data_IF_942738674789
#
_entry.id   IF_942738674789
#
_cell.length_a   1.000
_cell.length_b   1.000
_cell.length_c   1.000
_cell.angle_alpha   90.00
_cell.angle_beta   90.00
_cell.angle_gamma   90.00
#
_symmetry.space_group_name_H-M   'P 1'
#
loop_
_entity.id
_entity.type
_entity.pdbx_description
1 polymer ?
#
# COMPACT_ATOMS: atom_id res chain seq x y z
N UNK A 1 -1.68 -16.82 15.96
CA UNK A 1 -1.85 -15.93 17.11
C UNK A 1 -0.56 -15.55 17.58
N UNK A 2 -0.45 -14.21 17.27
CA UNK A 2 1.02 -13.71 17.68
C UNK A 2 1.21 -13.52 19.26
N UNK A 3 2.08 -13.84 19.92
CA UNK A 3 2.12 -13.42 21.09
C UNK A 3 2.62 -12.34 21.48
N UNK A 4 1.55 -11.19 22.25
CA UNK A 4 2.24 -9.97 22.69
C UNK A 4 3.14 -10.08 23.94
N UNK A 5 4.24 -10.12 23.63
CA UNK A 5 5.39 -10.22 24.12
C UNK A 5 5.58 -8.89 24.84
N UNK A 6 4.85 -9.04 26.44
CA UNK A 6 4.73 -7.70 27.20
C UNK A 6 6.12 -7.44 27.92
N UNK A 7 7.09 -6.89 26.85
CA UNK A 7 8.50 -6.20 27.67
C UNK A 7 8.23 -4.62 28.37
N UNK A 8 8.40 -4.97 29.32
CA UNK A 8 8.59 -3.34 29.49
C UNK A 8 9.86 -2.67 28.68
N UNK A 9 9.26 -1.44 28.25
CA UNK A 9 10.18 -0.84 27.39
C UNK A 9 10.65 0.34 28.19
N UNK A 10 11.65 0.90 28.92
CA UNK A 10 11.73 2.20 29.73
C UNK A 10 12.56 2.85 28.60
N UNK A 11 12.35 4.57 28.89
CA UNK A 11 13.15 4.83 27.95
C UNK A 11 13.56 6.67 28.84
N UNK A 12 14.75 6.79 28.81
CA UNK A 12 15.36 8.20 29.40
C UNK A 12 14.70 9.50 28.49
N UNK A 13 13.98 10.13 28.75
CA UNK A 13 13.61 11.39 28.48
C UNK A 13 14.28 12.81 28.90
N UNK A 14 14.25 13.81 28.17
CA UNK A 14 14.84 14.84 29.01
C UNK A 14 13.68 15.63 30.04
N UNK A 15 13.74 15.99 31.05
CA UNK A 15 13.45 16.23 31.70
C UNK A 15 11.67 17.21 31.44
N UNK A 16 12.41 18.41 30.29
CA UNK A 16 10.65 19.37 29.69
C UNK A 16 10.18 18.41 29.04
N UNK A 17 10.79 17.46 27.92
CA UNK A 17 9.99 16.29 27.46
C UNK A 17 8.50 15.52 28.32
N UNK A 18 9.10 15.40 29.75
CA UNK A 18 8.54 14.69 30.37
C UNK A 18 7.53 15.28 31.34
N UNK A 19 7.77 16.61 31.43
CA UNK A 19 6.59 17.78 32.01
C UNK A 19 5.74 17.89 30.70
N UNK A 20 5.96 17.86 29.42
CA UNK A 20 5.10 18.66 28.60
C UNK A 20 3.90 17.43 28.02
N UNK A 21 4.53 15.79 28.30
CA UNK A 21 3.59 14.56 28.43
C UNK A 21 2.98 14.85 29.14
N UNK A 22 3.07 15.32 30.60
CA UNK A 22 2.39 15.23 31.93
C UNK A 22 1.17 16.55 32.05
N UNK A 23 1.21 17.43 30.97
CA UNK A 23 0.16 18.46 30.49
C UNK A 23 -0.28 17.98 29.70
N UNK A 24 -0.16 17.04 28.78
CA UNK A 24 -0.67 16.51 27.34
C UNK A 24 -1.51 15.38 28.83
N UNK A 25 -1.76 14.69 29.17
CA UNK A 25 -1.78 13.44 29.89
C UNK A 25 -2.83 14.35 30.85
N UNK A 26 -2.48 15.61 31.46
CA UNK A 26 -3.77 16.39 32.58
C UNK A 26 -4.80 16.65 31.89
N UNK A 27 -4.21 17.12 30.27
CA UNK A 27 -5.48 17.83 30.00
C UNK A 27 -6.46 16.65 28.60
N UNK A 28 -6.37 15.81 29.43
CA UNK A 28 -6.99 14.29 28.50
C UNK A 28 -7.03 13.71 27.32
N UNK A 29 -5.63 14.60 26.90
CA UNK A 29 -5.71 14.10 25.07
C UNK A 29 -5.14 12.73 25.09
N UNK A 30 -4.32 12.47 26.34
CA UNK A 30 -3.74 10.65 26.71
C UNK A 30 -4.16 10.06 27.78
N UNK A 31 -4.39 9.12 28.23
CA UNK A 31 -4.47 8.13 29.05
C UNK A 31 -3.25 8.05 30.27
N UNK A 32 -2.66 8.23 29.80
CA UNK A 32 -1.18 7.87 30.48
C UNK A 32 0.36 8.33 29.48
N UNK A 33 1.42 8.56 30.30
CA UNK A 33 3.04 8.69 29.96
C UNK A 33 3.05 7.62 28.97
N UNK A 34 2.48 6.03 28.78
CA UNK A 34 2.61 5.21 28.22
C UNK A 34 1.91 4.96 27.42
N UNK A 35 0.87 5.79 27.28
CA UNK A 35 -0.04 5.77 26.26
C UNK A 35 0.57 6.71 24.99
N UNK A 36 0.75 7.74 25.26
CA UNK A 36 1.53 9.16 24.83
C UNK A 36 2.88 8.20 24.05
N UNK A 37 3.70 7.49 24.73
CA UNK A 37 4.62 7.11 23.95
C UNK A 37 4.35 5.83 22.84
N UNK A 38 3.21 5.48 23.25
CA UNK A 38 3.00 4.08 22.21
C UNK A 38 2.69 4.80 21.27
N UNK A 39 1.83 5.95 20.86
CA UNK A 39 1.22 6.93 20.17
C UNK A 39 2.49 7.66 19.19
N UNK A 40 3.25 8.07 19.73
CA UNK A 40 4.26 8.73 19.25
C UNK A 40 5.50 8.10 18.32
N UNK A 41 5.72 6.50 19.34
CA UNK A 41 6.18 5.23 18.21
C UNK A 41 5.85 5.25 17.01
N UNK A 42 4.48 4.46 17.61
CA UNK A 42 3.64 3.87 16.13
C UNK A 42 3.48 5.15 15.21
N UNK A 43 3.45 6.46 15.43
CA UNK A 43 3.76 7.70 14.38
C UNK A 43 4.40 7.63 13.55
N UNK A 44 5.46 7.56 14.69
CA UNK A 44 6.70 7.92 13.93
C UNK A 44 7.58 6.89 12.73
N UNK A 45 7.21 5.62 13.24
CA UNK A 45 7.16 4.38 12.59
C UNK A 45 6.61 4.50 10.85
N UNK A 46 5.08 4.87 11.22
CA UNK A 46 4.15 4.65 10.25
C UNK A 46 5.23 6.20 9.17
N UNK A 47 5.78 7.43 9.68
CA UNK A 47 6.18 7.66 8.92
C UNK A 47 7.57 7.08 8.42
N UNK A 48 8.13 6.87 8.68
CA UNK A 48 8.96 6.20 8.23
C UNK A 48 8.92 5.67 7.09
N UNK A 49 8.26 4.33 7.20
CA UNK A 49 7.66 3.64 6.24
C UNK A 49 6.74 4.19 5.40
N UNK A 50 5.97 5.10 5.70
CA UNK A 50 5.87 5.79 4.46
C UNK A 50 6.65 6.89 3.40
N UNK A 51 7.55 7.14 4.29
CA UNK A 51 8.88 8.00 3.25
C UNK A 51 9.96 6.63 2.36
N UNK A 52 10.05 5.49 3.08
CA UNK A 52 10.81 4.26 2.45
C UNK A 52 9.92 4.20 1.04
N UNK A 53 8.45 3.70 1.46
CA UNK A 53 7.12 3.24 0.73
C UNK A 53 7.31 4.44 -0.82
N UNK A 54 7.74 5.45 -0.28
CA UNK A 54 7.69 7.23 -1.44
C UNK A 54 8.97 6.63 -2.04
N UNK A 55 10.32 6.63 -1.43
CA UNK A 55 11.44 6.37 -2.24
C UNK A 55 11.84 5.45 -3.24
N UNK A 56 11.07 3.76 -2.69
CA UNK A 56 10.73 2.82 -3.24
C UNK A 56 9.90 2.98 -4.89
N UNK A 57 8.80 4.17 -4.23
CA UNK A 57 8.00 4.26 -5.72
C UNK A 57 8.83 5.30 -6.71
N UNK A 58 9.69 6.28 -5.72
CA UNK A 58 10.38 6.81 -7.01
C UNK A 58 11.27 6.06 -7.89
N UNK A 59 12.07 5.24 -7.36
CA UNK A 59 12.56 4.19 -7.98
C UNK A 59 11.92 3.13 -9.05
N UNK A 60 10.79 2.89 -8.85
CA UNK A 60 9.85 2.87 -9.92
C UNK A 60 9.66 3.75 -10.78
N UNK A 61 10.84 3.87 -11.60
CA UNK A 61 10.74 4.97 -12.63
C UNK A 61 9.71 5.19 -13.89
N UNK A 62 9.16 5.97 -14.01
CA UNK A 62 8.49 6.62 -15.36
C UNK A 62 9.05 5.13 -16.61
N UNK A 63 10.16 5.38 -16.49
CA UNK A 63 10.95 4.71 -17.42
C UNK A 63 10.49 2.83 -17.22
N UNK A 64 10.10 2.09 -16.22
CA UNK A 64 10.06 1.02 -16.45
C UNK A 64 8.06 0.67 -16.29
N UNK A 65 7.78 1.37 -16.21
CA UNK A 65 6.10 1.71 -16.13
C UNK A 65 6.07 1.88 -18.20
N UNK A 66 6.80 2.51 -18.38
CA UNK A 66 7.14 2.69 -19.73
C UNK A 66 7.67 1.34 -20.85
N UNK A 67 8.73 0.94 -20.18
CA UNK A 67 9.02 -0.05 -20.52
C UNK A 67 8.25 -1.11 -20.60
N UNK A 68 7.37 -1.64 -19.05
CA UNK A 68 6.73 -2.49 -19.13
C UNK A 68 5.55 -2.62 -20.26
N UNK A 69 4.95 -0.63 -20.18
CA UNK A 69 3.44 -0.59 -21.29
C UNK A 69 4.49 -0.69 -23.03
N UNK A 70 5.39 -0.68 -23.16
CA UNK A 70 5.97 -1.22 -24.35
C UNK A 70 5.91 -2.58 -24.33
N UNK A 71 6.79 -3.35 -23.87
CA UNK A 71 6.50 -4.53 -23.73
C UNK A 71 4.90 -5.45 -23.84
N UNK A 72 4.32 -5.14 -23.16
CA UNK A 72 3.14 -5.39 -23.08
C UNK A 72 2.25 -4.64 -24.45
N UNK A 73 2.54 -3.46 -25.18
CA UNK A 73 2.11 -3.47 -26.60
C UNK A 73 2.45 -4.19 -27.50
N UNK A 74 3.93 -4.65 -27.47
CA UNK A 74 4.39 -5.32 -28.17
C UNK A 74 3.78 -6.67 -28.27
N UNK A 75 3.99 -7.87 -27.09
CA UNK A 75 3.28 -8.88 -26.66
C UNK A 75 1.90 -8.32 -27.24
N UNK A 76 1.13 -7.76 -27.29
CA UNK A 76 -0.31 -7.55 -27.60
C UNK A 76 -0.66 -7.82 -29.42
N UNK A 77 0.81 -6.75 -30.31
CA UNK A 77 0.73 -6.40 -31.02
C UNK A 77 1.34 -7.79 -31.98
N UNK A 78 1.80 -8.49 -31.59
CA UNK A 78 2.71 -10.14 -31.62
C UNK A 78 1.92 -11.23 -31.48
N UNK A 79 1.00 -11.20 -30.94
CA UNK A 79 -0.34 -12.08 -30.40
C UNK A 79 0.08 -13.23 -29.79
N UNK A 80 1.55 -12.96 -28.81
CA UNK A 80 2.34 -13.80 -28.46
C UNK A 80 1.87 -13.75 -26.81
N UNK A 81 0.45 -14.60 -26.53
CA UNK A 81 -0.34 -15.03 -25.60
C UNK A 81 0.19 -16.41 -25.05
N UNK A 82 1.06 -16.84 -25.11
CA UNK A 82 1.39 -18.56 -25.17
C UNK A 82 0.56 -19.13 -23.87
N UNK A 83 0.88 -18.62 -22.87
CA UNK A 83 1.04 -19.13 -20.97
C UNK A 83 -0.20 -18.65 -20.17
N UNK A 84 -0.69 -17.49 -20.69
CA UNK A 84 -1.48 -16.62 -19.41
C UNK A 84 -2.76 -16.38 -19.39
N UNK A 85 -3.05 -16.51 -20.88
CA UNK A 85 -4.76 -15.96 -20.53
C UNK A 85 -5.78 -16.62 -20.70
N UNK A 86 -6.17 -18.04 -20.48
CA UNK A 86 -7.34 -18.82 -20.67
C UNK A 86 -8.62 -17.78 -19.94
N UNK A 87 -8.44 -17.46 -19.02
CA UNK A 87 -9.37 -16.99 -18.25
C UNK A 87 -9.62 -15.57 -19.06
N UNK A 88 -8.82 -14.99 -19.79
CA UNK A 88 -9.30 -13.41 -20.54
C UNK A 88 -9.75 -13.34 -21.91
N UNK A 89 -9.10 -14.79 -22.66
CA UNK A 89 -10.06 -15.38 -23.72
C UNK A 89 -11.74 -15.61 -23.33
N UNK A 90 -11.61 -16.09 -22.06
CA UNK A 90 -13.43 -16.81 -21.57
C UNK A 90 -13.77 -14.76 -21.73
N UNK A 91 -13.61 -13.93 -20.85
CA UNK A 91 -13.74 -12.80 -20.67
C UNK A 91 -13.99 -12.40 -22.21
N UNK A 92 -13.29 -12.22 -22.77
CA UNK A 92 -13.54 -11.25 -24.45
C UNK A 92 -14.50 -11.76 -25.28
N UNK A 93 -14.77 -13.50 -24.93
CA UNK A 93 -15.80 -14.07 -25.88
C UNK A 93 -17.11 -13.91 -24.88
N UNK A 94 -17.26 -13.82 -23.82
CA UNK A 94 -18.47 -13.28 -22.86
C UNK A 94 -18.71 -12.20 -23.78
N UNK A 95 -17.87 -10.75 -23.61
CA UNK A 95 -17.70 -9.37 -24.10
C UNK A 95 -18.50 -9.13 -25.19
N UNK A 96 -17.59 -10.10 -25.90
CA UNK A 96 -18.16 -10.06 -27.47
C UNK A 96 -19.52 -10.79 -28.06
N UNK A 97 -19.84 -11.41 -26.97
CA UNK A 97 -21.12 -12.30 -27.06
C UNK A 97 -22.47 -11.73 -26.36
N UNK A 98 -21.94 -10.37 -25.90
CA UNK A 98 -23.66 -9.62 -24.95
C UNK A 98 -22.97 -8.98 -25.81
N UNK A 99 -21.55 -8.57 -26.51
CA UNK A 99 -21.91 -7.04 -27.48
C UNK A 99 -22.75 -7.26 -28.69
N UNK A 100 -22.66 -8.50 -29.39
CA UNK A 100 -23.43 -9.00 -30.21
C UNK A 100 -25.13 -8.98 -30.40
N UNK A 101 -25.44 -9.56 -29.17
CA UNK A 101 -26.42 -9.42 -28.52
C UNK A 101 -27.35 -8.26 -28.19
N UNK A 102 -26.51 -7.05 -27.92
CA UNK A 102 -26.66 -5.94 -28.20
C UNK A 102 -26.80 -4.69 -29.45
N UNK A 103 -25.89 -5.34 -30.25
CA UNK A 103 -25.93 -4.41 -31.91
C UNK A 103 -26.55 -5.39 -32.84
N UNK A 104 -27.15 -6.67 -32.29
CA UNK A 104 -27.95 -7.55 -33.14
C UNK A 104 -26.95 -7.82 -34.55
N UNK A 105 -25.60 -7.56 -34.51
CA UNK A 105 -24.60 -8.11 -35.62
C UNK A 105 -24.97 -9.59 -35.58
N UNK A 106 -25.06 -10.05 -36.85
CA UNK A 106 -25.33 -11.27 -37.10
C UNK A 106 -23.83 -11.52 -38.56
N UNK A 107 -22.97 -12.30 -37.88
CA UNK A 107 -21.53 -12.45 -39.22
C UNK A 107 -21.30 -11.04 -40.10
#
# INVERSE_FOLDING_TARGET
MAGTVDYPVSVRLPGYVIKKIDELVKKKEFRSRSDFIKFAVTLALGQMMMEEAKELAKELTLRDIRAETEAARRMLAAGDFEDEWPEVKDVLEEVDGEYRRLTGARR
#
